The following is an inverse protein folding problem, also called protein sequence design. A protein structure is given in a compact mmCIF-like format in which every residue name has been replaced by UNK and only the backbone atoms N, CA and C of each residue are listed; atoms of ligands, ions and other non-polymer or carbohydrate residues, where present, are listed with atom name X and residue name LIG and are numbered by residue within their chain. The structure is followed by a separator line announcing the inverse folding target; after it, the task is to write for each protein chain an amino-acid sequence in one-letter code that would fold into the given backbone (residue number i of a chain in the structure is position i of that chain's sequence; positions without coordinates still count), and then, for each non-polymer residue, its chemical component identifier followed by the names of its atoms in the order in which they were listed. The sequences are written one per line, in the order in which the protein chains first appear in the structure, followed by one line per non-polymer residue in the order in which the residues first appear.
data_IF_523892860980
#
_entry.id   IF_523892860980
#
_cell.length_a   1.000
_cell.length_b   1.000
_cell.length_c   1.000
_cell.angle_alpha   90.00
_cell.angle_beta   90.00
_cell.angle_gamma   90.00
#
_symmetry.space_group_name_H-M   'P 1'
#
loop_
_entity.id
_entity.type
_entity.pdbx_description
1 polymer ?
#
# COMPACT_ATOMS: atom_id res chain seq x y z
N UNK A 1 26.06 3.04 8.38
CA UNK A 1 26.46 4.07 6.97
C UNK A 1 25.11 5.31 7.75
N UNK A 2 23.72 5.32 6.72
CA UNK A 2 22.99 6.41 6.82
C UNK A 2 22.35 6.61 7.78
N UNK A 3 22.30 5.24 8.54
CA UNK A 3 21.38 5.49 9.91
C UNK A 3 22.45 5.80 11.31
N UNK A 4 23.58 5.95 11.10
CA UNK A 4 24.88 6.20 12.38
C UNK A 4 25.91 7.13 11.64
N UNK A 5 25.64 7.54 10.25
CA UNK A 5 26.77 8.78 10.16
C UNK A 5 26.12 9.94 9.44
N UNK A 6 24.93 9.64 9.67
CA UNK A 6 23.96 10.50 8.51
C UNK A 6 22.59 10.47 9.38
N UNK A 7 21.71 12.03 9.11
CA UNK A 7 20.91 12.37 9.70
C UNK A 7 19.54 11.51 8.70
N UNK A 8 19.34 10.30 8.64
CA UNK A 8 18.14 9.69 7.82
C UNK A 8 16.73 10.23 8.66
N UNK A 9 16.48 10.84 7.73
CA UNK A 9 15.04 11.94 7.93
C UNK A 9 13.94 11.10 7.81
N UNK A 10 13.29 10.71 6.96
CA UNK A 10 12.58 9.55 6.09
C UNK A 10 13.09 8.37 5.06
N UNK A 11 11.78 7.36 4.95
CA UNK A 11 11.87 6.51 4.02
C UNK A 11 10.52 6.46 3.45
N UNK A 12 10.50 6.30 2.28
CA UNK A 12 9.12 6.31 1.37
C UNK A 12 9.04 5.17 0.91
N UNK A 13 8.24 4.21 0.74
CA UNK A 13 7.80 3.19 0.07
C UNK A 13 6.91 2.94 -1.31
N UNK A 14 7.70 2.63 -2.42
CA UNK A 14 7.29 2.89 -3.37
C UNK A 14 6.51 1.36 -3.82
N UNK A 15 5.16 1.54 -4.08
CA UNK A 15 4.64 0.05 -4.58
C UNK A 15 5.43 -0.54 -6.18
N UNK A 16 5.08 -1.56 -6.28
CA UNK A 16 5.56 -2.23 -7.48
C UNK A 16 4.66 -1.52 -8.73
N UNK A 17 5.62 -1.24 -9.62
CA UNK A 17 5.06 -0.96 -11.13
C UNK A 17 5.09 0.85 -11.16
N UNK A 18 5.22 1.81 -10.23
CA UNK A 18 5.65 3.26 -10.16
C UNK A 18 6.69 3.55 -11.40
N UNK A 19 7.57 2.03 -11.67
CA UNK A 19 8.29 2.59 -12.78
C UNK A 19 8.76 2.00 -13.65
N UNK A 20 7.47 1.35 -14.13
CA UNK A 20 7.09 0.68 -15.44
C UNK A 20 7.00 1.65 -16.77
N UNK A 21 7.25 1.21 -17.76
CA UNK A 21 7.70 0.03 -17.86
C UNK A 21 9.03 -0.79 -18.07
N UNK A 22 10.17 0.38 -16.93
CA UNK A 22 11.37 -0.29 -17.19
C UNK A 22 11.73 -1.34 -15.56
N UNK A 23 11.33 -0.89 -14.55
CA UNK A 23 10.77 -1.86 -13.54
C UNK A 23 9.78 -1.79 -12.89
N UNK A 24 9.34 -3.18 -12.80
CA UNK A 24 8.39 -3.86 -11.68
C UNK A 24 8.28 -3.88 -10.12
N UNK A 25 9.84 -3.94 -10.08
CA UNK A 25 10.05 -3.93 -8.48
C UNK A 25 9.31 -2.66 -7.43
N UNK A 26 9.47 -3.14 -6.43
CA UNK A 26 9.06 -2.09 -5.35
C UNK A 26 10.24 -1.04 -5.04
N UNK A 27 10.31 -0.02 -4.55
CA UNK A 27 11.47 0.49 -4.56
C UNK A 27 11.12 1.73 -3.19
N UNK A 28 12.59 1.84 -2.59
CA UNK A 28 12.24 3.33 -1.67
C UNK A 28 12.82 4.39 -1.86
N UNK A 29 12.19 5.56 -1.44
CA UNK A 29 13.06 7.08 -1.49
C UNK A 29 13.53 7.24 0.11
N UNK A 30 14.89 7.52 0.00
CA UNK A 30 15.56 7.92 1.20
C UNK A 30 15.81 9.22 1.51
N UNK A 31 15.36 10.05 2.51
CA UNK A 31 15.69 11.20 2.72
C UNK A 31 16.98 11.41 3.59
N UNK A 32 18.33 11.77 3.42
CA UNK A 32 18.92 12.26 4.99
C UNK A 32 19.80 13.43 4.48
N UNK A 33 20.55 13.87 5.52
CA UNK A 33 21.26 14.72 5.52
C UNK A 33 22.59 14.33 6.31
N UNK A 34 23.98 14.75 5.25
CA UNK A 34 25.43 14.06 5.93
C UNK A 34 25.69 15.02 6.71
N UNK A 35 26.41 14.50 8.31
CA UNK A 35 26.79 14.77 9.05
C UNK A 35 26.10 15.06 10.24
N UNK A 36 24.72 14.68 9.96
CA UNK A 36 23.22 15.04 11.26
C UNK A 36 23.35 13.58 11.55
N UNK A 37 22.38 13.66 12.89
CA UNK A 37 22.51 12.67 14.04
C UNK A 37 20.69 11.90 13.28
N UNK A 38 20.73 10.64 13.61
CA UNK A 38 19.20 10.34 13.53
C UNK A 38 18.74 9.74 14.43
N UNK A 39 17.31 10.23 14.65
CA UNK A 39 16.75 9.87 16.29
C UNK A 39 15.46 9.29 15.93
N UNK A 40 14.75 9.35 15.20
CA UNK A 40 13.38 8.70 14.57
C UNK A 40 13.84 9.40 12.93
N UNK A 41 13.11 8.19 11.98
CA UNK A 41 12.68 7.99 10.94
C UNK A 41 11.25 7.94 10.60
N UNK A 42 10.94 9.22 9.47
CA UNK A 42 9.24 9.02 9.25
C UNK A 42 9.18 8.06 8.13
N UNK A 43 8.14 6.82 8.25
CA UNK A 43 8.01 5.76 7.40
C UNK A 43 6.77 6.21 6.32
N UNK A 44 6.39 6.08 5.24
CA UNK A 44 5.67 6.41 4.28
C UNK A 44 5.64 5.45 3.56
N UNK A 45 4.05 4.72 3.81
CA UNK A 45 3.91 3.63 2.42
C UNK A 45 2.69 4.36 1.73
N UNK A 46 3.20 3.97 0.60
CA UNK A 46 2.83 4.83 -0.86
C UNK A 46 2.49 3.90 -1.62
N UNK A 47 0.60 4.27 -1.60
CA UNK A 47 -0.23 2.78 -2.71
C UNK A 47 -0.13 3.51 -4.44
N UNK A 48 -0.09 4.86 -4.33
CA UNK A 48 -0.48 5.44 -5.66
C UNK A 48 0.30 6.51 -5.75
N UNK A 49 0.35 7.10 -6.84
CA UNK A 49 1.35 7.89 -7.75
C UNK A 49 0.73 8.86 -8.67
N UNK A 50 -0.76 8.56 -8.51
CA UNK A 50 -1.47 9.21 -9.59
C UNK A 50 -1.54 8.78 -11.22
N UNK A 51 -0.99 7.58 -10.91
CA UNK A 51 -0.97 6.59 -12.55
C UNK A 51 -1.31 5.24 -11.98
N UNK A 52 -1.32 4.22 -13.26
CA UNK A 52 -1.63 3.05 -12.71
C UNK A 52 -0.41 2.26 -13.18
N UNK A 53 -1.12 0.86 -12.39
CA UNK A 53 0.94 0.65 -11.81
C UNK A 53 0.51 -0.99 -12.48
N UNK A 54 0.31 -0.46 -14.23
CA UNK A 54 0.16 -1.68 -14.78
C UNK A 54 1.68 -0.66 -16.29
N UNK A 55 1.96 -1.46 -17.26
CA UNK A 55 2.35 -0.70 -18.32
C UNK A 55 2.52 0.59 -18.74
N UNK A 56 0.75 0.91 -18.86
CA UNK A 56 0.00 2.03 -19.37
C UNK A 56 0.57 3.36 -18.91
N UNK A 57 0.36 3.11 -17.76
CA UNK A 57 0.96 4.27 -16.60
C UNK A 57 -0.47 5.51 -16.49
N UNK A 58 -1.87 5.01 -16.90
CA UNK A 58 -2.63 6.26 -17.67
C UNK A 58 -3.46 6.93 -15.68
N UNK A 59 -3.74 8.42 -16.14
CA UNK A 59 -3.77 8.72 -15.02
C UNK A 59 -5.02 8.07 -14.23
N UNK A 60 -4.80 8.06 -13.07
CA UNK A 60 -5.55 7.59 -12.21
C UNK A 60 -6.18 8.65 -11.05
N UNK A 61 -7.02 8.69 -10.36
CA UNK A 61 -7.41 9.61 -9.40
C UNK A 61 -6.47 9.43 -8.03
N UNK A 62 -6.50 8.31 -7.50
CA UNK A 62 -5.40 7.41 -6.60
C UNK A 62 -4.55 8.18 -6.52
N UNK A 63 -3.94 9.52 -5.69
CA UNK A 63 -2.69 9.69 -5.71
C UNK A 63 -2.19 9.97 -3.98
N UNK A 64 -1.18 9.56 -3.55
CA UNK A 64 -0.83 9.67 -1.98
C UNK A 64 0.45 11.42 -2.25
N UNK A 65 0.76 11.19 -3.13
CA UNK A 65 1.71 12.77 -3.41
C UNK A 65 1.06 13.70 -2.41
N UNK A 66 0.23 14.43 -3.07
CA UNK A 66 -0.28 15.76 -1.70
C UNK A 66 -0.22 15.30 -0.69
N UNK A 67 -0.98 14.04 -0.13
CA UNK A 67 -0.33 13.38 1.35
C UNK A 67 0.77 13.17 2.14
N UNK A 68 1.52 13.03 1.18
CA UNK A 68 3.10 12.87 1.52
C UNK A 68 3.59 14.32 1.76
N UNK A 69 3.38 15.65 0.54
CA UNK A 69 3.45 16.62 1.21
C UNK A 69 3.10 17.39 2.16
N UNK A 70 1.99 17.08 2.84
CA UNK A 70 0.88 17.68 3.83
C UNK A 70 1.34 17.06 5.33
N UNK A 71 1.93 15.88 5.20
CA UNK A 71 2.66 15.17 6.37
C UNK A 71 3.93 15.83 6.43
N UNK A 72 4.58 16.00 5.72
CA UNK A 72 6.44 16.20 5.56
C UNK A 72 6.22 17.73 6.08
N UNK A 73 5.38 18.20 5.73
CA UNK A 73 5.48 20.00 6.13
C UNK A 73 5.07 19.99 7.75
N UNK A 74 4.45 19.10 8.28
CA UNK A 74 3.82 19.14 9.35
C UNK A 74 4.12 18.34 10.17
N UNK A 75 5.73 17.18 9.77
CA UNK A 75 6.06 16.34 10.73
C UNK A 75 6.31 16.65 12.35
N UNK A 76 5.64 15.91 12.74
CA UNK A 76 5.55 15.70 14.75
C UNK A 76 6.37 14.55 14.83
N UNK A 77 7.91 14.58 15.12
CA UNK A 77 7.92 13.29 15.85
C UNK A 77 7.46 13.21 17.45
N UNK A 78 6.87 13.37 18.13
CA UNK A 78 6.48 13.99 19.72
C UNK A 78 5.22 13.21 19.08
N UNK A 79 4.32 13.53 18.21
CA UNK A 79 2.76 13.44 17.98
C UNK A 79 2.44 12.31 18.59
N UNK A 80 1.25 11.50 18.18
CA UNK A 80 0.74 10.07 18.12
C UNK A 80 0.95 9.10 17.28
N UNK A 81 1.51 8.27 17.07
CA UNK A 81 2.33 7.23 16.02
C UNK A 81 1.86 6.23 15.98
N UNK A 82 0.91 6.51 15.03
CA UNK A 82 -0.16 5.25 14.80
C UNK A 82 0.82 4.01 13.30
N UNK A 83 1.60 2.99 13.87
CA UNK A 83 1.95 2.22 12.50
C UNK A 83 1.22 1.44 12.10
N UNK A 84 -0.32 1.46 12.22
CA UNK A 84 -1.11 0.82 11.00
C UNK A 84 -1.71 1.90 9.85
N UNK A 85 -1.16 3.33 10.21
CA UNK A 85 -1.89 3.96 9.18
C UNK A 85 -0.35 3.97 8.14
N UNK A 86 -0.72 5.01 6.99
CA UNK A 86 0.30 5.02 5.93
C UNK A 86 1.62 5.97 6.13
N UNK A 87 1.57 6.20 7.70
CA UNK A 87 2.62 7.50 7.98
C UNK A 87 3.03 7.28 9.51
N UNK A 88 3.91 6.61 9.40
CA UNK A 88 4.32 6.43 11.28
C UNK A 88 5.85 6.76 11.51
N UNK A 89 6.26 6.85 12.64
CA UNK A 89 7.77 6.92 12.85
C UNK A 89 8.31 5.51 13.45
N UNK A 90 9.80 5.49 13.05
CA UNK A 90 10.46 4.19 13.98
C UNK A 90 11.60 4.80 14.53
N UNK A 91 12.06 4.62 15.63
CA UNK A 91 13.14 4.80 16.27
C UNK A 91 14.24 4.29 15.67
N UNK A 92 15.26 5.21 15.91
CA UNK A 92 16.56 4.83 15.34
C UNK A 92 17.40 3.50 16.22
N UNK A 93 17.25 3.31 17.14
CA UNK A 93 17.51 2.32 18.46
C UNK A 93 16.90 1.04 17.68
N UNK A 94 15.33 1.11 17.75
CA UNK A 94 14.58 -0.12 16.94
C UNK A 94 15.12 -0.39 15.28
N UNK A 95 15.50 0.54 14.43
CA UNK A 95 16.39 0.04 13.34
C UNK A 95 17.41 -0.69 13.59
N UNK A 96 18.26 -0.11 14.45
CA UNK A 96 19.65 -0.60 14.83
C UNK A 96 19.51 -2.39 15.49
N UNK A 97 18.60 -2.04 16.15
CA UNK A 97 18.35 -3.68 16.70
C UNK A 97 17.58 -4.68 15.66
N UNK A 98 16.87 -4.08 14.39
CA UNK A 98 16.95 -5.16 13.33
C UNK A 98 18.10 -4.83 11.90
N UNK A 99 18.88 -5.27 12.62
CA UNK A 99 19.89 -5.22 11.50
C UNK A 99 20.20 -4.11 10.53
N UNK A 100 19.58 -2.71 10.83
CA UNK A 100 19.35 -1.65 10.10
C UNK A 100 18.75 -2.09 8.66
N UNK A 101 17.81 -2.63 8.99
CA UNK A 101 16.80 -3.07 8.14
C UNK A 101 15.70 -1.83 7.63
N UNK A 102 15.37 -1.43 6.70
CA UNK A 102 14.70 -0.23 6.14
C UNK A 102 13.20 -0.52 5.65
N UNK A 103 13.22 -2.12 5.52
CA UNK A 103 11.97 -2.59 4.93
C UNK A 103 10.65 -2.27 5.61
N UNK A 104 9.64 -1.21 5.03
CA UNK A 104 8.67 -0.72 5.55
C UNK A 104 7.96 -1.90 6.62
N UNK A 105 6.98 -3.07 5.97
CA UNK A 105 7.03 -4.09 6.52
C UNK A 105 7.35 -4.84 7.70
N UNK A 106 8.72 -4.14 8.28
CA UNK A 106 9.17 -4.94 9.19
C UNK A 106 8.35 -4.57 10.50
N UNK A 107 8.32 -2.88 9.97
CA UNK A 107 7.60 -1.88 11.11
C UNK A 107 6.01 -1.54 11.01
N UNK A 108 5.72 -1.39 9.92
CA UNK A 108 3.94 -1.29 9.72
C UNK A 108 3.82 -2.55 10.30
N UNK A 109 2.74 -1.94 11.21
CA UNK A 109 1.52 -2.82 12.28
C UNK A 109 0.23 -3.22 11.04
N UNK A 110 -0.11 -4.45 10.92
CA UNK A 110 -1.46 -4.64 10.05
C UNK A 110 -2.44 -5.39 11.06
N UNK A 111 -3.73 -4.70 10.76
CA UNK A 111 -4.62 -4.57 11.69
C UNK A 111 -5.11 -5.78 10.77
N UNK A 112 -5.19 -7.37 11.29
CA UNK A 112 -5.60 -7.91 11.12
C UNK A 112 -7.29 -8.36 11.35
N UNK A 113 -8.53 -7.53 10.12
CA UNK A 113 -9.56 -7.94 10.58
C UNK A 113 -10.35 -8.84 10.02
N UNK A 114 -10.50 -10.13 11.28
CA UNK A 114 -11.35 -11.24 10.73
C UNK A 114 -11.83 -11.14 9.61
N UNK A 115 -11.68 -11.97 8.21
CA UNK A 115 -13.04 -11.58 7.19
C UNK A 115 -14.06 -13.04 7.46
N UNK A 116 -15.01 -12.51 7.93
CA UNK A 116 -16.05 -13.88 8.23
C UNK A 116 -16.58 -14.31 6.11
N UNK A 117 -16.22 -15.35 6.30
CA UNK A 117 -16.65 -16.09 4.76
C UNK A 117 -18.09 -16.50 5.63
N UNK A 118 -18.65 -16.58 4.38
CA UNK A 118 -19.73 -17.38 4.26
C UNK A 118 -20.14 -18.41 4.29
N UNK A 119 -20.80 -19.53 4.90
CA UNK A 119 -20.33 -20.89 5.60
C UNK A 119 -20.72 -21.52 4.05
N UNK A 120 -19.76 -22.96 3.45
CA UNK A 120 -19.38 -23.53 1.92
C UNK A 120 -20.83 -23.71 1.62
N UNK A 121 -21.94 -23.95 2.48
CA UNK A 121 -23.59 -24.27 1.86
C UNK A 121 -24.15 -23.19 1.44
N UNK A 122 -23.80 -21.97 2.24
CA UNK A 122 -24.43 -20.67 1.72
C UNK A 122 -23.69 -20.57 0.29
N UNK A 123 -22.75 -20.70 0.26
CA UNK A 123 -22.26 -20.05 -1.24
C UNK A 123 -22.58 -20.96 -2.25
N UNK A 124 -22.87 -22.65 -1.92
CA UNK A 124 -22.97 -23.27 -2.92
C UNK A 124 -24.59 -23.05 -3.28
N UNK A 125 -25.59 -22.83 -2.08
CA UNK A 125 -26.65 -21.53 -2.64
C UNK A 125 -27.11 -20.96 -3.71
N UNK A 126 -25.96 -19.54 -3.38
CA UNK A 126 -25.81 -18.81 -4.25
C UNK A 126 -25.31 -19.04 -5.63
N UNK A 127 -24.34 -20.09 -5.85
CA UNK A 127 -23.94 -20.26 -6.71
C UNK A 127 -25.55 -21.39 -7.52
N UNK A 128 -26.16 -21.77 -7.49
CA UNK A 128 -27.77 -22.55 -7.52
C UNK A 128 -28.21 -21.62 -7.74
N UNK A 129 -28.26 -20.46 -7.18
CA UNK A 129 -29.16 -19.43 -7.68
C UNK A 129 -28.89 -18.35 -9.22
N UNK A 130 -27.52 -18.71 -8.92
CA UNK A 130 -26.90 -17.86 -10.02
C UNK A 130 -27.15 -18.17 -11.14
N UNK A 131 -27.21 -19.76 -11.45
CA UNK A 131 -27.04 -20.33 -12.57
C UNK A 131 -27.92 -20.86 -12.99
N UNK A 132 -29.46 -20.83 -12.07
CA UNK A 132 -30.96 -21.03 -12.50
C UNK A 132 -31.06 -19.79 -12.94
N UNK A 133 -30.62 -18.27 -12.70
CA UNK A 133 -30.65 -17.51 -13.18
C UNK A 133 -30.09 -17.17 -14.95
N UNK A 134 -29.05 -17.64 -15.11
CA UNK A 134 -28.16 -17.82 -16.00
C UNK A 134 -29.01 -18.35 -17.15
N UNK A 135 -29.36 -19.26 -16.42
CA UNK A 135 -30.27 -20.32 -17.11
C UNK A 135 -31.87 -19.48 -18.02
N UNK A 136 -32.17 -18.73 -17.01
CA UNK A 136 -33.80 -17.97 -17.62
C UNK A 136 -33.44 -16.96 -18.56
N UNK A 137 -31.78 -16.62 -18.19
CA UNK A 137 -31.56 -15.62 -19.84
C UNK A 137 -31.37 -16.19 -20.57
N UNK A 138 -30.14 -17.16 -20.99
CA UNK A 138 -30.70 -17.66 -22.11
C UNK A 138 -31.72 -18.23 -22.53
N UNK A 139 -32.79 -19.04 -22.11
CA UNK A 139 -33.70 -19.12 -22.89
C UNK A 139 -34.38 -17.97 -23.42
N UNK A 140 -34.53 -16.95 -22.41
CA UNK A 140 -35.09 -15.64 -22.88
C UNK A 140 -34.57 -14.89 -24.35
N UNK A 141 -32.91 -15.17 -24.21
CA UNK A 141 -32.33 -14.82 -26.00
C UNK A 141 -32.57 -15.66 -26.63
N UNK A 142 -32.96 -17.19 -26.63
CA UNK A 142 -33.40 -17.64 -27.45
C UNK A 142 -34.12 -18.03 -28.24
N UNK A 143 -35.39 -17.26 -27.26
CA UNK A 143 -36.31 -17.18 -27.60
C UNK A 143 -36.65 -15.43 -28.85
N UNK A 144 -35.98 -14.53 -28.53
CA UNK A 144 -35.50 -13.73 -28.81
C UNK A 144 -35.42 -13.72 -30.85
N UNK A 145 -34.35 -14.52 -30.37
CA UNK A 145 -33.47 -15.32 -31.49
C UNK A 145 -34.24 -15.70 -32.94
N UNK A 146 -35.44 -16.72 -32.15
CA UNK A 146 -36.17 -17.41 -32.85
C UNK A 146 -37.61 -16.30 -33.67
N UNK A 147 -37.84 -14.75 -33.08
CA UNK A 147 -38.45 -14.20 -33.79
C UNK A 147 -37.70 -13.76 -34.99
#
# INVERSE_FOLDING_TARGET
LMVEECGLKAMISLPSGVFKPYAGVSTGILFFTKGDTTDKVWFYDMQADGLSLDDKRDPVEECDIPDILEKWANLDPSGENDRTSKAFFVDRDEIVGNDFDLSLNRYKEIVYEPIEYDPPLVIIQKLKELEAKIMSDLEELEQMLKQ
#
